data_IF_894972851108
#
_entry.id   IF_894972851108
#
_cell.length_a   1.000
_cell.length_b   1.000
_cell.length_c   1.000
_cell.angle_alpha   90.00
_cell.angle_beta   90.00
_cell.angle_gamma   90.00
#
_symmetry.space_group_name_H-M   'P 1'
#
loop_
_entity.id
_entity.type
_entity.pdbx_description
1 polymer ?
#
# COMPACT_ATOMS: atom_id res chain seq x y z
N UNK A 1 -11.04 -33.62 -32.29
CA UNK A 1 -9.33 -33.48 -32.66
C UNK A 1 -8.88 -34.25 -30.91
N UNK A 2 -8.80 -34.90 -31.00
CA UNK A 2 -7.61 -35.19 -29.71
C UNK A 2 -6.01 -35.15 -29.17
N UNK A 3 -6.55 -34.22 -28.05
CA UNK A 3 -5.14 -33.46 -27.64
C UNK A 3 -4.31 -34.24 -26.81
N UNK A 4 -3.06 -34.37 -27.83
CA UNK A 4 -2.31 -35.44 -27.18
C UNK A 4 -1.02 -34.53 -26.06
N UNK A 5 -0.96 -34.82 -24.78
CA UNK A 5 0.41 -34.26 -23.66
C UNK A 5 1.56 -34.60 -24.33
N UNK A 6 2.33 -33.27 -24.89
CA UNK A 6 3.47 -32.61 -25.36
C UNK A 6 4.45 -33.43 -23.98
N UNK A 7 4.81 -34.79 -24.01
CA UNK A 7 5.72 -35.44 -22.86
C UNK A 7 6.74 -35.12 -22.33
N UNK A 8 7.74 -34.52 -23.18
CA UNK A 8 9.09 -33.62 -23.23
C UNK A 8 9.41 -32.49 -23.44
N UNK A 9 9.68 -31.07 -22.69
CA UNK A 9 9.69 -29.70 -23.33
C UNK A 9 11.24 -29.92 -22.72
N UNK A 10 11.96 -29.49 -23.77
CA UNK A 10 13.49 -29.23 -23.97
C UNK A 10 13.40 -28.02 -22.92
N UNK A 11 14.64 -28.16 -21.98
CA UNK A 11 15.10 -27.13 -20.95
C UNK A 11 15.15 -25.92 -21.76
N UNK A 12 14.56 -24.87 -21.24
CA UNK A 12 14.82 -23.72 -22.14
C UNK A 12 16.41 -23.19 -21.77
N UNK A 13 17.36 -23.49 -22.51
CA UNK A 13 19.39 -23.04 -22.13
C UNK A 13 19.10 -21.42 -21.50
N UNK A 14 18.93 -21.37 -20.59
CA UNK A 14 19.67 -19.93 -20.25
C UNK A 14 20.89 -19.59 -19.81
N UNK A 15 21.29 -18.92 -19.55
CA UNK A 15 22.81 -18.71 -19.27
C UNK A 15 22.93 -18.65 -18.09
N UNK A 16 23.69 -19.63 -17.54
CA UNK A 16 24.23 -19.81 -16.10
C UNK A 16 25.08 -18.46 -15.42
N UNK A 17 25.38 -18.27 -14.31
CA UNK A 17 25.90 -17.37 -13.40
C UNK A 17 27.74 -17.72 -13.68
N UNK A 18 27.74 -18.54 -14.41
CA UNK A 18 29.21 -19.62 -14.70
C UNK A 18 29.43 -19.13 -15.90
N UNK A 19 28.75 -19.19 -17.22
CA UNK A 19 29.11 -18.86 -17.89
C UNK A 19 29.21 -17.21 -18.13
N UNK A 20 28.81 -16.57 -17.37
CA UNK A 20 28.82 -15.14 -16.91
C UNK A 20 30.31 -14.42 -16.56
N UNK A 21 30.87 -15.60 -15.63
CA UNK A 21 32.02 -15.55 -15.48
C UNK A 21 33.32 -15.80 -16.10
N UNK A 22 32.51 -16.83 -16.77
CA UNK A 22 33.69 -17.52 -17.80
C UNK A 22 34.07 -16.45 -19.39
N UNK A 23 33.01 -15.52 -19.44
CA UNK A 23 32.66 -14.59 -20.30
C UNK A 23 32.20 -13.06 -20.04
N UNK A 24 33.01 -12.59 -18.79
CA UNK A 24 32.54 -11.33 -18.59
C UNK A 24 32.04 -10.00 -19.81
N UNK A 25 33.01 -10.06 -20.81
CA UNK A 25 31.81 -9.10 -21.97
C UNK A 25 30.88 -9.54 -22.14
N UNK A 26 30.62 -10.91 -21.88
CA UNK A 26 28.51 -10.91 -22.24
C UNK A 26 28.08 -9.69 -21.43
N UNK A 27 28.48 -9.61 -19.84
CA UNK A 27 27.59 -8.11 -19.32
C UNK A 27 27.67 -6.76 -20.14
N UNK A 28 28.71 -6.25 -20.68
CA UNK A 28 29.15 -4.85 -21.38
C UNK A 28 28.33 -5.23 -22.44
N UNK A 29 28.30 -6.15 -23.17
CA UNK A 29 27.34 -6.24 -24.53
C UNK A 29 25.72 -6.50 -24.28
N UNK A 30 25.17 -6.42 -23.43
CA UNK A 30 23.80 -6.34 -22.85
C UNK A 30 23.25 -6.01 -22.32
N UNK A 31 24.17 -4.80 -21.72
CA UNK A 31 23.87 -3.49 -21.05
C UNK A 31 22.97 -2.47 -22.30
N UNK A 32 21.52 -2.47 -22.05
CA UNK A 32 20.34 -1.48 -22.79
C UNK A 32 21.61 -0.20 -23.11
N UNK A 33 21.57 0.62 -24.24
CA UNK A 33 22.01 2.20 -24.42
C UNK A 33 21.33 2.97 -23.72
N UNK A 34 20.20 2.61 -23.67
CA UNK A 34 19.23 3.71 -22.62
C UNK A 34 19.91 3.67 -21.38
N UNK A 35 20.38 2.35 -20.55
CA UNK A 35 21.09 2.66 -19.33
C UNK A 35 22.55 3.89 -19.48
N UNK A 36 23.32 3.26 -20.74
CA UNK A 36 24.08 4.01 -20.21
C UNK A 36 23.97 5.57 -20.58
N UNK A 37 22.90 5.77 -21.35
CA UNK A 37 22.81 7.62 -21.73
C UNK A 37 22.21 7.82 -20.59
N UNK A 38 21.37 7.15 -19.49
CA UNK A 38 20.74 7.66 -18.60
C UNK A 38 21.61 8.01 -16.89
N UNK A 39 22.19 9.11 -16.59
CA UNK A 39 22.95 9.55 -15.90
C UNK A 39 22.81 8.97 -14.61
N UNK A 40 21.37 8.99 -14.11
CA UNK A 40 20.98 8.77 -12.79
C UNK A 40 21.03 7.21 -13.02
N UNK A 41 20.63 5.83 -13.94
CA UNK A 41 20.97 4.55 -13.78
C UNK A 41 22.06 4.29 -13.94
N UNK A 42 23.26 5.11 -15.01
CA UNK A 42 24.72 4.66 -14.71
C UNK A 42 25.03 4.57 -13.44
N UNK A 43 24.93 5.86 -12.93
CA UNK A 43 25.29 6.21 -11.53
C UNK A 43 24.69 5.42 -10.07
N UNK A 44 23.62 4.38 -10.22
CA UNK A 44 23.07 3.86 -9.66
C UNK A 44 23.94 2.58 -9.62
N UNK A 45 23.84 1.99 -10.78
CA UNK A 45 24.35 0.92 -11.49
C UNK A 45 25.83 0.84 -10.52
N UNK A 46 26.55 1.80 -10.87
CA UNK A 46 28.21 1.80 -10.92
C UNK A 46 28.13 2.29 -9.23
N UNK A 47 27.51 2.51 -8.65
CA UNK A 47 27.37 2.86 -7.14
C UNK A 47 26.73 0.89 -6.36
N UNK A 48 26.64 0.53 -7.05
CA UNK A 48 25.58 -1.16 -6.54
C UNK A 48 26.70 -1.48 -7.30
N UNK A 49 27.88 -2.16 -7.94
CA UNK A 49 28.65 -2.86 -8.87
C UNK A 49 30.06 -2.25 -7.06
N UNK A 50 30.23 -1.01 -6.87
CA UNK A 50 31.57 -0.39 -6.32
C UNK A 50 31.08 -0.42 -5.15
N UNK A 51 29.64 -0.41 -4.64
CA UNK A 51 29.75 -0.67 -2.69
C UNK A 51 29.21 -1.74 -2.19
N UNK A 52 28.36 -2.19 -3.45
CA UNK A 52 27.97 -3.87 -3.09
C UNK A 52 28.72 -4.91 -2.49
N UNK A 53 30.04 -4.65 -2.38
CA UNK A 53 30.97 -5.98 -1.94
C UNK A 53 31.09 -5.90 -0.46
N UNK A 54 30.66 -6.72 0.66
CA UNK A 54 30.75 -6.29 2.12
C UNK A 54 32.24 -6.74 2.48
N UNK A 55 33.17 -7.08 1.44
CA UNK A 55 34.86 -7.68 1.96
C UNK A 55 35.44 -6.76 1.88
N UNK A 56 35.23 -5.08 1.98
CA UNK A 56 36.54 -4.15 2.25
C UNK A 56 36.85 -3.70 3.95
N UNK A 57 37.37 -4.54 4.46
CA UNK A 57 37.88 -3.67 6.02
C UNK A 57 38.97 -2.87 5.13
N UNK A 58 38.80 -1.56 5.63
CA UNK A 58 39.61 -0.51 5.86
C UNK A 58 39.55 0.48 4.89
N UNK A 59 38.87 1.61 4.61
CA UNK A 59 39.93 3.12 4.24
C UNK A 59 38.54 4.17 5.23
N UNK A 60 39.47 5.30 5.98
CA UNK A 60 38.62 6.53 6.09
C UNK A 60 38.14 7.24 5.04
N UNK A 61 37.52 8.13 5.51
CA UNK A 61 36.97 9.69 5.27
C UNK A 61 36.22 9.48 3.74
N UNK A 62 35.10 9.69 3.85
CA UNK A 62 34.49 10.51 2.76
C UNK A 62 33.01 11.00 3.59
N UNK A 63 33.63 12.38 4.02
CA UNK A 63 32.33 13.86 4.66
C UNK A 63 30.81 13.28 3.86
N UNK A 64 29.62 13.17 3.99
CA UNK A 64 28.45 12.98 3.88
C UNK A 64 28.52 14.88 3.33
N UNK A 65 27.73 15.01 2.72
CA UNK A 65 27.61 16.79 2.55
C UNK A 65 26.56 16.53 3.19
N UNK A 66 25.87 17.27 4.05
CA UNK A 66 24.39 17.47 4.49
C UNK A 66 24.14 18.93 4.13
N UNK A 67 23.17 18.84 3.10
CA UNK A 67 22.27 20.41 2.90
C UNK A 67 21.43 19.95 4.07
N UNK A 68 21.60 21.08 5.01
CA UNK A 68 20.74 22.02 5.85
C UNK A 68 20.59 23.21 5.46
N UNK A 69 18.74 23.48 5.15
CA UNK A 69 18.30 24.52 5.33
C UNK A 69 17.33 24.81 6.36
N UNK A 70 17.52 25.52 7.48
CA UNK A 70 17.10 25.91 8.15
C UNK A 70 16.45 27.25 7.87
N UNK A 71 14.97 27.07 8.57
CA UNK A 71 14.43 28.88 7.96
C UNK A 71 13.47 28.95 9.48
N UNK A 72 13.86 29.50 10.77
CA UNK A 72 13.53 30.06 11.59
C UNK A 72 12.48 31.10 11.63
N UNK A 73 11.52 30.94 12.18
CA UNK A 73 10.27 32.37 12.23
C UNK A 73 9.72 32.05 13.93
N UNK A 74 10.09 32.86 14.90
CA UNK A 74 9.79 33.38 16.00
C UNK A 74 7.84 33.23 16.14
N UNK A 75 8.14 32.46 17.68
CA UNK A 75 6.24 32.74 18.08
C UNK A 75 5.82 34.33 18.10
N UNK A 76 4.59 34.51 18.05
CA UNK A 76 4.14 35.48 19.22
C UNK A 76 2.48 35.04 19.42
N UNK A 77 2.06 35.38 20.66
CA UNK A 77 0.86 34.76 21.18
C UNK A 77 -0.47 35.27 20.96
N UNK A 78 -1.05 34.75 21.61
CA UNK A 78 -2.67 34.31 22.04
C UNK A 78 -3.59 35.44 21.56
N UNK A 79 -4.84 35.13 20.52
CA UNK A 79 -6.28 35.64 20.66
C UNK A 79 -6.90 33.98 21.02
N UNK A 80 -7.95 33.89 22.66
CA UNK A 80 -8.80 33.16 22.84
C UNK A 80 -10.38 32.71 21.80
N UNK A 81 -10.12 33.03 20.92
CA UNK A 81 -11.18 32.51 20.22
C UNK A 81 -11.24 30.66 19.91
N UNK A 82 -12.25 29.90 20.50
CA UNK A 82 -12.73 28.48 19.97
C UNK A 82 -11.97 28.03 18.37
N UNK A 83 -10.71 27.35 18.61
CA UNK A 83 -9.79 26.80 17.88
C UNK A 83 -10.80 25.87 17.17
N UNK A 84 -11.45 26.05 16.02
CA UNK A 84 -11.24 25.05 15.28
C UNK A 84 -9.97 24.61 15.10
N UNK A 85 -9.79 23.57 15.84
CA UNK A 85 -7.93 22.48 15.38
C UNK A 85 -8.06 22.70 13.82
N UNK A 86 -7.04 22.72 13.20
CA UNK A 86 -6.62 22.35 12.06
C UNK A 86 -6.50 20.73 11.83
N UNK A 87 -7.60 20.75 10.60
CA UNK A 87 -8.00 19.14 10.59
C UNK A 87 -7.04 18.32 9.74
N UNK A 88 -6.69 17.06 11.22
CA UNK A 88 -5.65 16.87 10.89
C UNK A 88 -6.21 15.11 10.38
N UNK A 89 -5.68 14.55 8.71
CA UNK A 89 -5.47 13.45 8.25
C UNK A 89 -4.45 12.93 8.42
N UNK A 90 -4.52 11.54 9.40
CA UNK A 90 -3.83 10.19 9.54
C UNK A 90 -2.89 10.18 8.44
N UNK A 91 -1.78 9.95 8.21
CA UNK A 91 -0.96 8.94 7.04
C UNK A 91 -1.17 7.67 7.00
N UNK A 92 -1.31 6.72 6.00
CA UNK A 92 -1.34 5.45 5.86
C UNK A 92 -0.10 4.94 6.83
N UNK A 93 -0.60 4.31 7.59
CA UNK A 93 -0.18 3.17 8.23
C UNK A 93 0.34 1.55 7.95
N UNK A 94 1.56 1.46 7.14
CA UNK A 94 2.01 0.26 6.18
C UNK A 94 2.00 -0.65 7.22
N UNK A 95 0.93 -1.43 7.16
CA UNK A 95 1.39 -3.24 7.47
C UNK A 95 0.48 -4.35 6.39
N UNK A 96 1.35 -5.07 5.71
CA UNK A 96 0.64 -5.58 4.92
C UNK A 96 0.88 -4.64 3.09
N UNK A 97 1.08 -6.21 2.15
CA UNK A 97 1.32 -5.10 0.98
C UNK A 97 -0.25 -4.36 0.61
N UNK A 98 -1.02 -4.96 0.96
CA UNK A 98 -2.38 -4.35 0.43
C UNK A 98 -2.98 -4.80 -0.89
N UNK A 99 -2.10 -5.35 -1.73
CA UNK A 99 -2.22 -6.02 -3.29
C UNK A 99 -2.04 -7.43 -3.38
N UNK A 100 -2.85 -7.79 -3.95
CA UNK A 100 -3.32 -9.03 -4.53
C UNK A 100 -3.75 -9.31 -5.88
N UNK A 101 -3.52 -10.90 -6.94
CA UNK A 101 -4.64 -11.08 -8.00
C UNK A 101 -5.23 -12.06 -7.81
N UNK A 102 -6.61 -12.42 -8.49
CA UNK A 102 -7.16 -13.15 -8.54
C UNK A 102 -7.25 -13.85 -9.81
N UNK A 103 -7.53 -15.12 -10.59
CA UNK A 103 -7.93 -15.37 -11.31
C UNK A 103 -6.73 -16.85 -11.94
N UNK A 104 -7.70 -17.37 -13.09
CA UNK A 104 -7.17 -18.49 -14.01
C UNK A 104 -6.59 -19.47 -12.83
N UNK A 105 -5.02 -19.38 -13.15
CA UNK A 105 -4.31 -20.72 -11.39
C UNK A 105 -3.59 -19.40 -10.89
N UNK A 106 -3.49 -19.30 -9.50
CA UNK A 106 -3.03 -18.50 -8.97
C UNK A 106 -1.94 -19.17 -7.49
N UNK A 107 -0.65 -19.05 -7.96
CA UNK A 107 0.45 -19.50 -6.91
C UNK A 107 0.75 -18.79 -5.50
N UNK A 108 -0.17 -17.53 -5.47
CA UNK A 108 -0.49 -17.33 -3.91
C UNK A 108 -1.34 -16.59 -3.78
N UNK A 109 -2.76 -17.14 -3.70
CA UNK A 109 -4.09 -16.11 -3.81
C UNK A 109 -4.24 -15.29 -2.88
N UNK A 110 -4.42 -14.25 -3.00
CA UNK A 110 -4.97 -13.59 -1.45
C UNK A 110 -5.96 -13.84 -0.73
N UNK A 111 -5.51 -13.81 0.91
CA UNK A 111 -6.64 -13.95 1.30
C UNK A 111 -7.23 -12.34 1.84
N UNK A 112 -8.69 -12.11 1.67
CA UNK A 112 -9.33 -11.15 2.26
C UNK A 112 -10.08 -11.06 3.85
N UNK A 113 -9.99 -10.11 4.32
CA UNK A 113 -10.95 -10.12 5.45
C UNK A 113 -12.29 -9.46 5.17
N UNK A 114 -13.35 -9.65 5.71
CA UNK A 114 -14.15 -9.09 5.68
C UNK A 114 -14.83 -7.87 6.23
N UNK A 115 -15.55 -7.25 5.38
CA UNK A 115 -15.62 -5.25 6.49
C UNK A 115 -16.21 -5.61 7.55
N UNK A 116 -17.39 -6.72 7.94
CA UNK A 116 -17.44 -6.73 9.38
C UNK A 116 -16.32 -7.39 10.41
N UNK A 117 -15.41 -7.97 9.76
CA UNK A 117 -14.48 -8.81 11.10
C UNK A 117 -13.20 -7.72 10.58
N UNK A 118 -12.72 -6.73 9.70
CA UNK A 118 -12.40 -5.03 9.88
C UNK A 118 -12.73 -4.46 10.91
N UNK A 119 -14.25 -4.19 11.15
CA UNK A 119 -14.88 -3.46 12.04
C UNK A 119 -14.93 -3.74 12.93
N UNK A 120 -15.00 -4.88 13.28
CA UNK A 120 -14.71 -5.79 14.62
C UNK A 120 -13.21 -5.50 15.38
N UNK A 121 -12.64 -5.80 14.50
CA UNK A 121 -10.37 -5.41 14.67
C UNK A 121 -10.64 -3.83 15.18
N UNK A 122 -11.50 -2.95 14.20
CA UNK A 122 -11.15 -1.56 14.50
C UNK A 122 -11.85 -0.93 15.53
N UNK A 123 -13.11 -1.45 15.43
CA UNK A 123 -14.26 -0.59 16.55
C UNK A 123 -13.68 -1.49 18.12
N UNK A 124 -13.52 -2.32 18.46
CA UNK A 124 -13.07 -3.25 19.17
C UNK A 124 -11.47 -2.68 20.15
N UNK A 125 -10.54 -2.50 19.59
CA UNK A 125 -9.68 -2.12 19.83
C UNK A 125 -9.12 -0.30 19.92
N UNK A 126 -10.11 0.70 19.68
CA UNK A 126 -10.62 2.47 19.71
C UNK A 126 -11.35 2.35 20.79
N UNK A 127 -12.51 1.47 21.39
CA UNK A 127 -13.32 1.10 22.25
C UNK A 127 -12.56 0.89 23.56
N UNK A 128 -11.35 -0.06 23.60
CA UNK A 128 -10.53 -0.21 24.37
C UNK A 128 -9.49 0.87 24.89
N UNK A 129 -9.45 2.22 24.12
CA UNK A 129 -9.25 2.94 24.65
C UNK A 129 -10.33 4.55 24.67
N UNK A 130 -11.28 4.10 25.18
CA UNK A 130 -12.41 4.64 25.76
C UNK A 130 -13.08 5.93 24.46
N UNK A 131 -12.80 5.17 22.60
CA UNK A 131 -12.82 6.13 21.45
C UNK A 131 -14.06 5.26 20.99
N UNK A 132 -15.24 5.67 21.12
CA UNK A 132 -16.59 4.67 20.43
C UNK A 132 -16.89 5.63 18.80
N UNK A 133 -17.31 4.80 17.85
CA UNK A 133 -17.51 5.02 16.85
C UNK A 133 -19.28 5.23 16.62
N UNK A 134 -19.81 5.94 15.46
CA UNK A 134 -20.99 5.59 15.47
C UNK A 134 -20.56 4.89 13.69
N UNK A 135 -21.34 3.99 13.34
CA UNK A 135 -20.86 3.32 11.95
C UNK A 135 -22.21 3.44 10.96
N UNK A 136 -23.49 4.35 11.76
CA UNK A 136 -24.88 4.72 11.21
C UNK A 136 -24.60 6.00 10.53
N UNK A 137 -24.30 6.57 10.99
CA UNK A 137 -23.97 8.40 11.14
C UNK A 137 -22.37 8.29 10.50
N UNK A 138 -21.75 8.50 9.11
CA UNK A 138 -20.73 8.90 8.64
C UNK A 138 -20.09 9.74 7.59
N UNK A 139 -19.50 10.83 7.52
CA UNK A 139 -19.94 11.90 6.19
C UNK A 139 -19.25 10.69 4.61
N UNK A 140 -19.90 11.38 3.77
CA UNK A 140 -19.97 11.19 2.87
C UNK A 140 -18.92 11.81 1.72
N UNK A 141 -18.13 11.03 0.64
CA UNK A 141 -17.36 11.71 -0.07
C UNK A 141 -17.61 11.27 -1.07
N UNK A 142 -17.28 12.41 -2.28
CA UNK A 142 -17.47 12.09 -3.70
C UNK A 142 -16.58 12.60 -4.26
N UNK A 143 -15.62 12.47 -5.36
CA UNK A 143 -14.45 12.73 -5.89
C UNK A 143 -13.79 12.09 -6.98
N UNK A 144 -13.37 12.42 -8.09
CA UNK A 144 -12.61 11.84 -9.11
C UNK A 144 -11.48 11.16 -8.71
N UNK A 145 -11.08 10.22 -9.07
CA UNK A 145 -9.56 9.76 -9.02
C UNK A 145 -9.37 8.98 -9.88
N UNK A 146 -8.06 8.47 -10.12
CA UNK A 146 -7.33 7.51 -11.27
C UNK A 146 -7.97 6.45 -11.16
N UNK A 147 -8.64 5.70 -12.37
CA UNK A 147 -8.78 4.35 -11.96
C UNK A 147 -8.11 3.27 -12.12
N UNK A 148 -7.50 2.97 -11.17
CA UNK A 148 -6.30 1.86 -10.48
C UNK A 148 -7.15 0.48 -10.40
N UNK A 149 -8.71 0.29 -10.96
CA UNK A 149 -9.48 -0.84 -10.67
C UNK A 149 -9.66 -1.31 -11.84
N UNK A 150 -9.43 -1.17 -13.24
CA UNK A 150 -9.42 -1.08 -14.76
C UNK A 150 -8.24 -1.94 -14.70
N UNK A 151 -8.57 -3.32 -14.77
CA UNK A 151 -7.42 -4.67 -15.11
C UNK A 151 -7.12 -4.76 -16.49
N UNK A 152 -7.80 -4.22 -17.36
CA UNK A 152 -7.29 -4.46 -18.84
C UNK A 152 -7.00 -3.18 -19.75
N UNK A 153 -7.21 -2.16 -18.76
CA UNK A 153 -6.85 -0.94 -19.48
C UNK A 153 -5.51 -0.41 -18.98
N UNK A 154 -4.09 0.35 -20.60
CA UNK A 154 -3.21 1.23 -19.46
C UNK A 154 -3.55 2.25 -19.40
N UNK A 155 -2.81 2.76 -18.16
CA UNK A 155 -2.61 4.23 -17.62
C UNK A 155 -2.96 5.89 -18.26
N UNK A 156 -2.50 5.16 -19.37
CA UNK A 156 -2.42 6.25 -20.72
C UNK A 156 -3.46 7.38 -21.04
N UNK A 157 -4.73 6.54 -21.25
CA UNK A 157 -6.32 7.14 -21.56
C UNK A 157 -7.41 6.29 -20.72
N UNK A 158 -7.31 6.45 -19.81
CA UNK A 158 -8.63 6.11 -18.70
C UNK A 158 -8.84 7.45 -18.28
N UNK A 159 -10.55 7.66 -18.36
CA UNK A 159 -11.40 8.62 -17.94
C UNK A 159 -11.45 8.00 -16.50
N UNK A 160 -11.69 9.20 -15.14
CA UNK A 160 -11.19 9.18 -14.08
C UNK A 160 -12.48 8.70 -13.61
N UNK A 161 -12.03 7.53 -12.62
CA UNK A 161 -13.23 6.90 -11.43
C UNK A 161 -13.83 8.02 -10.73
N UNK A 162 -15.90 8.13 -10.81
CA UNK A 162 -16.17 8.94 -9.58
C UNK A 162 -16.59 7.86 -8.60
N UNK A 163 -15.49 8.17 -7.56
CA UNK A 163 -15.04 7.47 -6.30
C UNK A 163 -16.14 8.48 -5.35
N UNK A 164 -17.22 7.31 -4.67
CA UNK A 164 -18.09 7.77 -3.53
C UNK A 164 -17.98 6.43 -2.70
N UNK A 165 -17.33 7.42 -1.19
CA UNK A 165 -17.33 6.67 -0.13
C UNK A 165 -18.05 7.28 1.29
N UNK A 166 -18.55 6.30 1.85
CA UNK A 166 -19.50 6.83 2.93
C UNK A 166 -18.74 5.86 4.08
N UNK A 167 -17.76 7.19 4.81
CA UNK A 167 -16.55 6.21 6.17
C UNK A 167 -17.58 5.27 6.86
N UNK A 168 -16.91 4.58 7.10
CA UNK A 168 -17.01 3.47 8.18
C UNK A 168 -18.22 3.73 9.60
N UNK A 169 -16.68 4.86 10.13
CA UNK A 169 -16.97 5.18 11.38
C UNK A 169 -17.09 6.65 11.85
N UNK A 170 -17.92 7.20 12.76
CA UNK A 170 -17.61 8.24 12.76
C UNK A 170 -17.60 8.68 14.58
N UNK A 171 -16.60 9.67 15.05
CA UNK A 171 -17.08 10.16 16.56
C UNK A 171 -16.89 11.49 16.33
N UNK A 172 -18.28 11.85 16.77
CA UNK A 172 -18.60 13.65 17.31
C UNK A 172 -17.98 14.14 18.39
N UNK A 173 -17.58 13.22 18.86
CA UNK A 173 -16.36 14.61 19.86
C UNK A 173 -15.60 14.91 19.81
N UNK A 174 -14.91 14.00 18.84
CA UNK A 174 -13.24 13.96 18.27
C UNK A 174 -13.43 14.57 17.02
N UNK A 175 -14.75 14.95 16.50
CA UNK A 175 -14.58 15.61 14.69
C UNK A 175 -13.84 14.55 13.92
N UNK A 176 -13.81 13.15 14.00
CA UNK A 176 -13.13 12.27 13.94
C UNK A 176 -13.42 10.80 12.98
N UNK A 177 -13.46 10.78 11.68
CA UNK A 177 -13.65 9.75 10.82
C UNK A 177 -12.92 8.67 10.33
N UNK A 178 -13.26 7.67 10.57
CA UNK A 178 -12.31 6.20 9.91
C UNK A 178 -13.14 5.64 8.82
N UNK A 179 -12.40 5.00 7.26
CA UNK A 179 -12.60 4.39 6.77
C UNK A 179 -11.69 2.93 6.88
N UNK A 180 -12.01 1.61 6.30
CA UNK A 180 -11.49 0.76 6.17
C UNK A 180 -11.48 0.24 4.23
N UNK A 181 -10.79 0.51 3.92
CA UNK A 181 -10.64 0.33 2.19
C UNK A 181 -10.70 -1.38 2.24
N UNK A 182 -11.55 -1.88 1.83
CA UNK A 182 -11.79 -3.01 1.83
C UNK A 182 -11.66 -3.89 -0.54
N UNK A 183 -11.75 -4.68 -0.29
CA UNK A 183 -11.64 -5.23 -2.26
C UNK A 183 -13.12 -4.22 -2.41
N UNK A 184 -13.78 -4.32 -2.27
CA UNK A 184 -15.61 -3.66 -2.69
C UNK A 184 -15.49 -1.97 -2.62
N UNK A 185 -14.86 -1.32 -1.74
CA UNK A 185 -14.32 0.11 -2.07
C UNK A 185 -13.18 0.32 -3.01
N UNK A 186 -11.89 -0.62 -3.44
CA UNK A 186 -11.00 -0.44 -4.42
C UNK A 186 -12.03 -0.66 -5.62
N UNK A 187 -13.11 -1.26 -5.74
CA UNK A 187 -14.15 -1.58 -6.86
C UNK A 187 -14.52 -0.33 -7.66
N UNK A 188 -14.67 0.62 -6.54
CA UNK A 188 -15.08 1.89 -6.47
C UNK A 188 -14.59 2.93 -7.47
N UNK A 189 -13.28 2.60 -7.31
CA UNK A 189 -12.13 3.40 -8.22
C UNK A 189 -12.18 2.70 -9.91
N UNK A 190 -13.53 2.12 -10.32
CA UNK A 190 -13.25 1.46 -11.52
C UNK A 190 -13.36 2.93 -12.71
N UNK A 191 -13.54 2.90 -13.54
CA UNK A 191 -13.95 4.39 -14.75
C UNK A 191 -15.53 3.26 -15.30
N UNK A 192 -16.15 4.21 -15.85
CA UNK A 192 -17.22 3.83 -16.49
C UNK A 192 -17.19 2.88 -17.71
N UNK A 193 -15.49 2.33 -18.26
CA UNK A 193 -15.16 1.30 -18.64
C UNK A 193 -15.73 -0.02 -19.16
N UNK A 194 -16.48 -0.13 -20.38
CA UNK A 194 -16.44 -1.97 -20.50
C UNK A 194 -15.46 -2.92 -19.91
N UNK A 195 -14.35 -2.63 -19.21
CA UNK A 195 -13.43 -3.25 -18.65
C UNK A 195 -13.80 -4.65 -18.15
N UNK A 196 -13.48 -5.64 -18.90
CA UNK A 196 -13.35 -6.94 -18.59
C UNK A 196 -12.53 -8.05 -18.81
N UNK A 197 -11.78 -8.45 -17.74
CA UNK A 197 -10.43 -9.17 -17.27
C UNK A 197 -10.96 -10.61 -16.37
N UNK A 198 -10.54 -11.92 -17.07
CA UNK A 198 -10.69 -13.02 -16.22
C UNK A 198 -9.75 -13.29 -15.11
N UNK A 199 -8.91 -11.66 -15.22
CA UNK A 199 -7.60 -12.13 -13.83
C UNK A 199 -7.93 -10.37 -13.31
N UNK A 200 -8.53 -10.32 -11.97
CA UNK A 200 -8.51 -9.58 -11.26
C UNK A 200 -7.34 -8.82 -10.15
N UNK A 201 -6.78 -7.59 -10.56
CA UNK A 201 -5.87 -7.08 -9.51
C UNK A 201 -6.81 -6.30 -8.39
N UNK A 202 -6.00 -6.61 -7.51
CA UNK A 202 -6.31 -5.69 -6.15
C UNK A 202 -5.29 -4.56 -5.67
N UNK A 203 -5.33 -3.50 -5.58
CA UNK A 203 -4.77 -3.03 -4.61
C UNK A 203 -5.31 -1.72 -3.38
N UNK A 204 -5.60 -2.06 -2.33
CA UNK A 204 -6.70 -1.77 -1.28
C UNK A 204 -5.63 -1.20 -0.68
N UNK A 205 -4.34 -0.71 -0.92
CA UNK A 205 -3.37 0.27 -0.52
C UNK A 205 -3.49 1.38 -1.02
N UNK A 206 -3.10 1.43 -2.37
CA UNK A 206 -3.59 2.14 -3.18
C UNK A 206 -4.38 3.00 -3.20
N UNK A 207 -5.66 2.82 -3.07
CA UNK A 207 -7.19 3.00 -3.08
C UNK A 207 -7.36 3.92 -1.66
N UNK A 208 -6.33 3.32 -0.75
CA UNK A 208 -6.57 3.93 1.01
C UNK A 208 -5.71 5.32 0.66
N UNK A 209 -4.78 5.33 0.05
CA UNK A 209 -3.82 6.53 -0.75
C UNK A 209 -4.42 7.64 -1.10
N UNK A 210 -4.87 7.00 -2.58
CA UNK A 210 -6.02 8.19 -2.97
C UNK A 210 -7.30 8.87 -2.31
N UNK A 211 -7.59 7.96 -1.38
CA UNK A 211 -8.53 8.54 -0.69
C UNK A 211 -8.02 9.18 0.44
N UNK A 212 -7.10 8.60 1.19
CA UNK A 212 -5.97 9.78 2.23
C UNK A 212 -5.79 11.23 1.44
N UNK A 213 -5.17 11.23 0.18
CA UNK A 213 -4.88 12.61 -0.62
C UNK A 213 -5.92 13.36 -0.61
N UNK A 214 -6.89 12.45 -1.07
CA UNK A 214 -8.51 13.63 -1.25
C UNK A 214 -9.11 14.22 0.06
N UNK A 215 -8.73 13.36 1.09
CA UNK A 215 -9.42 13.61 2.10
C UNK A 215 -8.35 14.38 2.68
N UNK A 216 -7.21 14.58 2.74
CA UNK A 216 -6.16 16.09 3.25
C UNK A 216 -6.63 17.40 2.28
N UNK A 217 -6.83 17.56 0.85
CA UNK A 217 -6.75 18.38 0.14
C UNK A 217 -8.29 19.26 0.54
N UNK A 218 -9.47 18.42 1.02
CA UNK A 218 -11.18 18.41 0.59
C UNK A 218 -12.10 17.93 2.38
N UNK A 219 -11.88 17.83 3.22
CA UNK A 219 -12.20 17.24 4.02
C UNK A 219 -12.20 18.10 5.16
N UNK A 220 -13.28 17.94 5.88
CA UNK A 220 -14.08 19.26 7.17
C UNK A 220 -13.45 18.55 8.67
N UNK A 221 -13.37 16.68 8.62
CA UNK A 221 -13.33 16.35 9.73
C UNK A 221 -11.93 15.24 9.40
N UNK A 222 -11.55 15.33 11.00
CA UNK A 222 -10.15 14.54 11.17
C UNK A 222 -10.45 13.05 10.47
N UNK A 223 -9.24 12.34 9.91
CA UNK A 223 -10.02 11.13 9.58
C UNK A 223 -8.65 10.39 9.27
N UNK A 224 -8.53 8.74 9.11
CA UNK A 224 -7.69 7.71 9.01
C UNK A 224 -8.11 6.95 7.68
N UNK A 225 -7.78 6.45 6.88
CA UNK A 225 -7.66 5.09 5.95
C UNK A 225 -6.85 4.06 6.78
N UNK A 226 -7.70 3.15 6.77
CA UNK A 226 -7.43 1.79 6.93
C UNK A 226 -7.70 1.19 5.87
N UNK A 227 -6.90 0.03 5.47
CA UNK A 227 -6.95 -0.94 4.10
C UNK A 227 -6.55 -2.15 4.27
N UNK A 228 -7.31 -3.17 3.72
CA UNK A 228 -7.19 -4.45 3.76
C UNK A 228 -5.40 -4.71 3.61
N UNK A 229 -5.15 -5.27 4.30
CA UNK A 229 -3.48 -5.82 4.32
C UNK A 229 -3.28 -6.90 3.07
N UNK A 230 -4.09 -7.47 2.49
CA UNK A 230 -4.17 -8.54 1.70
C UNK A 230 -2.75 -9.69 2.07
N UNK A 231 -3.28 -10.63 2.72
CA UNK A 231 -1.88 -11.63 3.03
C UNK A 231 -2.03 -12.59 1.95
N UNK A 232 -0.95 -13.54 2.03
CA UNK A 232 -1.54 -14.48 0.89
C UNK A 232 -0.71 -15.95 1.55
N UNK A 233 -1.77 -17.16 0.76
CA UNK A 233 -1.24 -18.85 1.50
C UNK A 233 -0.37 -19.05 0.77
N UNK A 234 0.63 -19.11 1.98
CA UNK A 234 2.31 -19.80 1.38
C UNK A 234 1.65 -21.70 1.46
N UNK A 235 2.00 -21.81 -0.21
CA UNK A 235 2.03 -23.44 -0.43
C UNK A 235 3.35 -24.24 0.19
N UNK A 236 4.20 -23.50 0.21
CA UNK A 236 5.48 -24.54 0.74
C UNK A 236 5.13 -25.35 1.77
N UNK A 237 4.68 -24.99 2.48
CA UNK A 237 4.28 -25.66 4.10
C UNK A 237 3.13 -26.71 4.31
N UNK A 238 2.06 -26.48 3.88
CA UNK A 238 0.76 -27.09 3.81
C UNK A 238 -0.08 -27.87 2.38
N UNK A 239 -0.15 -29.27 2.75
CA UNK A 239 -1.01 -29.64 2.13
C UNK A 239 -2.34 -29.89 2.39
N UNK A 240 -2.48 -28.57 3.49
CA UNK A 240 -4.11 -28.78 3.46
C UNK A 240 -4.38 -27.12 3.36
N UNK A 241 -5.19 -26.64 2.03
CA UNK A 241 -5.40 -25.26 2.01
C UNK A 241 -6.10 -24.66 2.88
N UNK A 242 -6.97 -25.12 3.32
CA UNK A 242 -8.12 -24.54 4.68
C UNK A 242 -7.30 -23.74 5.61
N UNK A 243 -5.95 -24.71 6.11
CA UNK A 243 -4.93 -24.31 7.18
C UNK A 243 -4.23 -23.19 6.65
N UNK A 244 -3.96 -22.85 5.66
CA UNK A 244 -3.12 -22.03 5.02
C UNK A 244 -4.03 -21.12 5.21
N UNK A 245 -5.08 -20.95 4.28
CA UNK A 245 -5.99 -19.66 4.37
C UNK A 245 -6.68 -19.31 5.52
N UNK A 246 -6.68 -19.90 6.68
CA UNK A 246 -7.07 -19.45 7.87
C UNK A 246 -5.65 -18.97 8.42
N UNK A 247 -4.40 -19.44 8.21
CA UNK A 247 -3.60 -18.56 9.14
C UNK A 247 -3.11 -17.24 8.11
N UNK A 248 -3.39 -17.23 7.01
CA UNK A 248 -3.38 -16.16 5.89
C UNK A 248 -4.36 -15.36 6.64
N UNK A 249 -5.45 -15.53 6.80
CA UNK A 249 -6.56 -14.35 7.48
C UNK A 249 -6.10 -13.90 8.73
N UNK A 250 -5.92 -15.06 9.37
CA UNK A 250 -5.34 -14.24 10.90
C UNK A 250 -3.87 -13.34 10.89
N UNK A 251 -2.99 -13.36 9.82
CA UNK A 251 -2.04 -12.48 9.91
C UNK A 251 -2.67 -11.22 9.07
N UNK A 252 -3.50 -11.50 8.15
CA UNK A 252 -4.28 -10.49 7.44
C UNK A 252 -4.61 -9.33 9.01
N UNK A 253 -5.41 -10.39 9.66
CA UNK A 253 -6.34 -9.29 10.93
C UNK A 253 -4.93 -8.64 11.92
N UNK A 254 -3.81 -9.47 11.75
CA UNK A 254 -2.79 -9.05 12.84
C UNK A 254 -2.39 -7.35 11.98
N UNK A 255 -2.45 -7.60 10.64
CA UNK A 255 -1.51 -6.57 10.11
C UNK A 255 -2.52 -5.32 10.55
N UNK A 256 -3.63 -5.61 9.74
CA UNK A 256 -4.87 -4.30 10.25
C UNK A 256 -4.76 -3.74 11.96
N UNK A 257 -4.75 -4.99 12.69
CA UNK A 257 -4.44 -4.38 13.91
C UNK A 257 -3.61 -3.42 14.05
N UNK A 258 -2.14 -3.70 13.46
CA UNK A 258 -0.80 -2.88 13.81
C UNK A 258 -1.07 -1.78 13.52
N UNK A 259 -1.83 -1.66 12.02
CA UNK A 259 -2.34 -0.33 11.57
C UNK A 259 -3.44 0.59 12.84
N UNK A 260 -4.11 0.18 13.31
CA UNK A 260 -4.87 0.48 14.45
C UNK A 260 -4.01 1.10 15.44
N UNK A 261 -3.21 -0.06 15.90
CA UNK A 261 -2.39 0.80 16.91
C UNK A 261 -1.68 1.75 16.50
N UNK A 262 -0.92 1.81 15.52
CA UNK A 262 -0.44 3.17 15.18
C UNK A 262 -1.26 3.92 14.51
N UNK A 263 -2.12 4.29 14.51
CA UNK A 263 -3.12 5.22 14.56
C UNK A 263 -3.20 5.88 15.98
N UNK A 264 -3.70 4.63 17.08
CA UNK A 264 -3.91 4.78 18.38
C UNK A 264 -2.72 5.97 18.93
N UNK A 265 -1.47 5.61 18.60
CA UNK A 265 -0.19 6.29 19.29
C UNK A 265 -0.17 7.68 18.32
N UNK A 266 -0.59 7.57 16.94
CA UNK A 266 -0.74 9.04 16.24
C UNK A 266 -1.89 10.06 16.60
N UNK A 267 -3.27 9.77 17.18
CA UNK A 267 -4.29 10.32 17.65
C UNK A 267 -3.68 11.11 19.03
N UNK A 268 -2.56 10.12 19.84
CA UNK A 268 -2.37 10.68 21.16
C UNK A 268 -1.44 11.44 21.37
N UNK A 269 -0.24 11.44 20.28
CA UNK A 269 0.39 12.63 19.95
C UNK A 269 0.21 13.41 19.23
N UNK A 270 -0.49 13.29 18.32
CA UNK A 270 -1.50 14.57 17.51
C UNK A 270 -2.68 15.35 18.76
N UNK A 271 -2.70 15.10 19.88
CA UNK A 271 -3.61 15.30 21.08
C UNK A 271 -5.20 15.54 20.37
N UNK A 272 -5.62 15.02 19.71
CA UNK A 272 -6.78 14.81 18.88
C UNK A 272 -7.85 14.16 20.17
N UNK A 273 -7.08 13.49 20.69
CA UNK A 273 -7.96 12.67 22.45
C UNK A 273 -7.40 13.36 23.61
N UNK A 274 -7.73 13.75 24.72
CA UNK A 274 -7.13 14.07 26.37
C UNK A 274 -6.36 12.60 25.94
N UNK A 275 -5.39 13.26 27.06
CA UNK A 275 -4.62 11.66 27.63
C UNK A 275 -5.30 11.30 28.90
#
# INVERSE_FOLDING_TARGET
>A
MELKAIKKRKAPNYPTIDYFIENPELLSKRIPDKWLKNKYVASSLATFIFLGNPDIHKSKDLKTIVIVESIDKEKKAENQQVKQDAIKVAPIFVHGKGSGASGCIVMSPPVFISEDEALKIILEALKAENISFDTVKGPVISFKALAIADDCLDEKNVADAKVKIKMDGYNAKYNIAFEFVSTKDFNKFRSDSKCFSSVQGYDTKKAAELLRDELKANSKTNAVVFYDPISHINFENSKNWKKSETKAKEESKKLLLEQVNDFIKWIKKEHIIAQ
#
